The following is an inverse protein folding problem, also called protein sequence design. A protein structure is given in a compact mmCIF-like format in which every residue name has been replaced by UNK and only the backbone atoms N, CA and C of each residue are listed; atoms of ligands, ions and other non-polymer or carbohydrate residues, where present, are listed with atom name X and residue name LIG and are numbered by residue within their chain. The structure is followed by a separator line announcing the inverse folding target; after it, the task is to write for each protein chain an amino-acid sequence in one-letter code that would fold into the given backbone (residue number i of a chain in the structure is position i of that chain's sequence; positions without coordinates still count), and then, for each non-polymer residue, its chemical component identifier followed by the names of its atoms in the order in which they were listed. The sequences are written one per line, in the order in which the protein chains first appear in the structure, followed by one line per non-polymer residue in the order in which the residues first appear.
data_IF_554172953819
#
_entry.id   IF_554172953819
#
_cell.length_a   1.000
_cell.length_b   1.000
_cell.length_c   1.000
_cell.angle_alpha   90.00
_cell.angle_beta   90.00
_cell.angle_gamma   90.00
#
_symmetry.space_group_name_H-M   'P 1'
#
loop_
_entity.id
_entity.type
_entity.pdbx_description
1 polymer ?
#
# COMPACT_ATOMS: atom_id res chain seq x y z
N UNK A 1 -29.49 -23.11 -16.43
CA UNK A 1 -28.04 -22.41 -16.33
C UNK A 1 -27.65 -23.10 -14.31
N UNK A 2 -26.74 -24.06 -14.53
CA UNK A 2 -26.07 -24.33 -13.21
C UNK A 2 -24.92 -25.00 -13.64
N UNK A 3 -23.96 -24.15 -13.92
CA UNK A 3 -22.66 -24.78 -14.13
C UNK A 3 -21.66 -24.04 -13.01
N UNK A 4 -22.06 -23.39 -12.32
CA UNK A 4 -21.53 -22.69 -11.32
C UNK A 4 -20.02 -23.20 -10.27
N UNK A 5 -20.51 -24.90 -10.24
CA UNK A 5 -19.50 -25.60 -9.10
C UNK A 5 -18.32 -26.01 -9.61
N UNK A 6 -18.14 -26.35 -10.66
CA UNK A 6 -17.20 -27.02 -11.60
C UNK A 6 -16.15 -25.90 -12.04
N UNK A 7 -16.11 -24.76 -12.24
CA UNK A 7 -15.67 -23.68 -12.00
C UNK A 7 -14.83 -22.63 -10.95
N UNK A 8 -15.64 -22.73 -10.09
CA UNK A 8 -15.16 -22.37 -8.41
C UNK A 8 -14.13 -23.34 -7.96
N UNK A 9 -14.65 -24.99 -8.54
CA UNK A 9 -12.94 -26.12 -7.90
C UNK A 9 -12.05 -26.14 -8.86
N UNK A 10 -12.01 -25.32 -10.23
CA UNK A 10 -11.30 -25.85 -11.21
C UNK A 10 -10.26 -24.31 -10.57
N UNK A 11 -10.85 -23.27 -9.72
CA UNK A 11 -10.30 -22.12 -9.48
C UNK A 11 -9.05 -22.66 -8.10
N UNK A 12 -9.96 -23.29 -7.27
CA UNK A 12 -8.97 -24.08 -6.03
C UNK A 12 -7.99 -24.67 -6.68
N UNK A 13 -7.79 -25.39 -7.51
CA UNK A 13 -6.89 -26.78 -7.57
C UNK A 13 -6.23 -25.56 -8.20
N UNK A 14 -5.92 -24.56 -9.64
CA UNK A 14 -5.08 -24.27 -9.80
C UNK A 14 -4.86 -23.20 -8.64
N UNK A 15 -4.82 -22.60 -7.73
CA UNK A 15 -4.98 -22.05 -6.59
C UNK A 15 -3.65 -22.95 -5.39
N UNK A 16 -4.10 -24.21 -5.24
CA UNK A 16 -3.48 -25.45 -4.86
C UNK A 16 -2.13 -25.98 -5.56
N UNK A 17 -1.90 -25.69 -6.91
CA UNK A 17 -1.15 -26.02 -7.83
C UNK A 17 -0.19 -24.71 -7.60
N UNK A 18 -0.50 -23.70 -7.73
CA UNK A 18 0.51 -22.52 -7.14
C UNK A 18 1.05 -22.12 -5.79
N UNK A 19 0.19 -22.52 -4.95
CA UNK A 19 0.53 -22.57 -3.45
C UNK A 19 1.56 -23.86 -3.03
N UNK A 20 1.82 -24.95 -4.07
CA UNK A 20 2.48 -26.16 -4.27
C UNK A 20 3.67 -25.80 -5.07
N UNK A 21 4.06 -24.57 -5.57
CA UNK A 21 4.83 -24.16 -6.79
C UNK A 21 4.55 -25.26 -7.78
N UNK A 22 3.62 -25.35 -8.16
CA UNK A 22 3.18 -26.31 -9.82
C UNK A 22 3.05 -25.36 -10.32
N UNK A 23 3.02 -24.18 -10.29
CA UNK A 23 2.42 -23.03 -11.31
C UNK A 23 3.09 -21.35 -10.79
N UNK A 24 3.99 -21.08 -11.88
CA UNK A 24 4.07 -19.76 -11.59
C UNK A 24 3.27 -18.25 -12.22
N UNK A 25 2.31 -19.03 -12.92
CA UNK A 25 1.44 -17.66 -13.70
C UNK A 25 0.21 -17.32 -12.60
N UNK A 26 0.28 -17.39 -11.23
CA UNK A 26 -0.40 -17.00 -10.41
C UNK A 26 0.16 -16.96 -9.16
N UNK A 27 0.45 -15.81 -8.18
CA UNK A 27 0.61 -15.68 -7.00
C UNK A 27 0.16 -16.62 -5.59
N UNK A 28 0.95 -17.07 -5.21
CA UNK A 28 0.29 -18.14 -3.78
C UNK A 28 -0.36 -17.56 -3.02
N UNK A 29 -1.27 -17.95 -2.43
CA UNK A 29 -2.09 -17.32 -1.44
C UNK A 29 -1.44 -16.69 0.06
N UNK A 30 0.00 -16.97 0.39
CA UNK A 30 0.77 -16.13 1.36
C UNK A 30 1.51 -14.90 0.39
N UNK A 31 1.74 -14.58 -0.74
CA UNK A 31 1.83 -13.79 -1.30
C UNK A 31 1.62 -12.91 -1.48
N UNK A 32 -0.09 -12.85 -2.19
CA UNK A 32 -1.04 -12.45 -2.14
C UNK A 32 -1.65 -11.58 -1.06
N UNK A 33 -1.37 -12.31 0.38
CA UNK A 33 -1.59 -12.03 2.04
C UNK A 33 -0.67 -10.88 2.11
N UNK A 34 0.64 -10.99 1.70
CA UNK A 34 1.69 -10.32 1.70
C UNK A 34 1.45 -8.72 0.94
N UNK A 35 1.28 -9.05 -0.20
CA UNK A 35 1.52 -7.93 -1.41
C UNK A 35 -0.01 -6.78 -0.70
N UNK A 36 -0.77 -7.79 -0.07
CA UNK A 36 -2.07 -6.73 0.70
C UNK A 36 -1.61 -6.07 1.74
N UNK A 37 -0.69 -6.52 2.62
CA UNK A 37 -0.27 -6.08 3.62
C UNK A 37 0.80 -4.74 3.11
N UNK A 38 1.49 -5.23 2.57
CA UNK A 38 2.36 -3.81 1.83
C UNK A 38 1.80 -2.83 1.17
N UNK A 39 0.62 -3.09 0.57
CA UNK A 39 0.00 -2.13 -0.01
C UNK A 39 -0.46 -1.05 0.78
N UNK A 40 -1.27 -1.58 1.80
CA UNK A 40 -1.87 -1.00 2.95
C UNK A 40 -0.90 -0.31 3.74
N UNK A 41 0.72 -0.51 4.20
CA UNK A 41 1.83 -0.11 4.86
C UNK A 41 2.06 1.24 3.77
N UNK A 42 2.10 0.57 2.66
CA UNK A 42 2.62 2.05 1.71
C UNK A 42 1.82 2.95 1.87
N UNK A 43 0.53 2.58 1.99
CA UNK A 43 -0.48 3.69 1.46
C UNK A 43 -0.86 4.72 2.85
N UNK A 44 -0.40 4.04 3.83
CA UNK A 44 -0.14 4.96 5.61
C UNK A 44 1.00 5.37 5.30
N UNK A 45 2.47 4.77 5.00
CA UNK A 45 3.91 5.83 5.09
C UNK A 45 3.34 6.76 3.70
N UNK A 46 2.81 6.80 2.87
CA UNK A 46 2.63 7.77 2.17
C UNK A 46 1.92 9.22 2.65
N UNK A 47 0.97 8.62 3.26
CA UNK A 47 -0.01 9.63 4.00
C UNK A 47 0.55 10.54 5.58
N UNK A 48 1.65 9.35 6.17
CA UNK A 48 2.83 10.20 6.89
C UNK A 48 3.62 11.15 6.26
N UNK A 49 4.07 10.49 5.12
CA UNK A 49 5.32 11.46 4.50
C UNK A 49 4.57 12.69 4.08
N UNK A 50 2.98 12.89 3.63
CA UNK A 50 2.63 14.24 3.01
C UNK A 50 2.22 14.90 4.31
N UNK A 51 1.97 14.52 5.62
CA UNK A 51 1.82 15.35 6.70
C UNK A 51 3.17 15.65 7.19
N UNK A 52 4.56 14.84 7.19
CA UNK A 52 5.23 15.68 7.04
C UNK A 52 6.26 16.99 6.21
N UNK A 53 5.39 16.72 5.11
CA UNK A 53 6.00 17.28 4.11
C UNK A 53 5.51 19.05 4.17
N UNK A 54 3.97 18.40 4.90
CA UNK A 54 3.28 20.07 5.41
C UNK A 54 3.90 20.67 5.90
N UNK A 55 4.26 19.65 7.19
CA UNK A 55 4.91 20.07 8.25
C UNK A 55 5.85 20.97 8.45
N UNK A 56 7.03 20.55 7.41
CA UNK A 56 8.78 21.42 7.01
C UNK A 56 8.09 22.56 6.62
N UNK A 57 6.95 22.31 5.02
CA UNK A 57 6.90 23.85 4.67
C UNK A 57 5.71 24.77 5.64
N UNK A 58 5.28 24.60 6.81
CA UNK A 58 4.94 25.72 8.04
C UNK A 58 5.92 25.56 8.67
N UNK A 59 7.00 25.34 9.10
CA UNK A 59 8.23 25.48 9.23
C UNK A 59 9.16 26.51 8.91
N UNK A 60 9.69 26.20 6.97
CA UNK A 60 9.79 27.19 6.58
C UNK A 60 9.37 28.45 6.81
N UNK A 61 7.99 29.01 6.51
CA UNK A 61 7.21 29.66 6.38
C UNK A 61 7.77 30.74 7.97
N UNK A 62 7.73 29.86 8.89
CA UNK A 62 8.13 30.51 10.45
C UNK A 62 9.67 31.17 10.56
N UNK A 63 10.18 30.60 10.22
CA UNK A 63 11.52 30.64 10.11
C UNK A 63 12.21 31.78 9.40
N UNK A 64 11.45 31.49 8.17
CA UNK A 64 11.47 33.03 6.97
C UNK A 64 10.88 34.15 7.18
N UNK A 65 10.17 34.29 8.00
CA UNK A 65 9.25 35.70 8.72
C UNK A 65 10.37 36.42 8.99
N UNK A 66 10.40 37.76 9.10
CA UNK A 66 11.91 38.67 9.53
C UNK A 66 11.03 38.80 11.09
N UNK A 67 11.78 38.51 11.83
CA UNK A 67 11.71 39.69 13.29
C UNK A 67 12.07 40.77 12.87
N UNK A 68 11.11 41.54 12.27
CA UNK A 68 11.18 43.17 12.10
C UNK A 68 10.72 43.49 13.52
N UNK A 69 12.03 43.57 14.41
CA UNK A 69 12.00 45.10 15.68
C UNK A 69 11.83 46.16 14.85
N UNK A 70 10.52 46.66 15.71
CA UNK A 70 10.41 47.48 15.57
C UNK A 70 11.50 48.74 16.18
N UNK A 71 12.03 49.14 14.62
CA UNK A 71 12.95 50.37 15.42
C UNK A 71 12.89 51.41 15.94
N UNK A 72 13.12 51.97 17.40
CA UNK A 72 12.41 52.93 18.32
C UNK A 72 13.40 54.33 17.94
#
# INVERSE_FOLDING_TARGET
MRERPKEALRGWVRQAEADRGKRDDRLTTAEREELMQLRKENTELKRANEILKAARGLFAQKIDRPRTRPSR
#
